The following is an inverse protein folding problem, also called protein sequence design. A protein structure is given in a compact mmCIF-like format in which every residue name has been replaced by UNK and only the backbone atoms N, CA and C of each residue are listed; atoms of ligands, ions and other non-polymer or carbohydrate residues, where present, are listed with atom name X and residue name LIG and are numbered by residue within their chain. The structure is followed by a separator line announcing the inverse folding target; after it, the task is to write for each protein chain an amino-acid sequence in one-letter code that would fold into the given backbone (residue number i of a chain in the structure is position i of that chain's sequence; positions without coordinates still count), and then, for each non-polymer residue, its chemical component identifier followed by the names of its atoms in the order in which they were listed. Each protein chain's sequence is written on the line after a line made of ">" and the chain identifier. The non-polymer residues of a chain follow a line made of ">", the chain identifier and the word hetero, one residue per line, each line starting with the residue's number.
data_IF_350268280670
#
_entry.id   IF_350268280670
#
_cell.length_a   1.000
_cell.length_b   1.000
_cell.length_c   1.000
_cell.angle_alpha   90.00
_cell.angle_beta   90.00
_cell.angle_gamma   90.00
#
_symmetry.space_group_name_H-M   'P 1'
#
loop_
_entity.id
_entity.type
_entity.pdbx_description
1 polymer ?
#
# COMPACT_ATOMS: atom_id res chain seq x y z
N UNK A 1 -34.67 -23.32 -16.17
CA UNK A 1 -33.99 -22.37 -17.23
C UNK A 1 -33.86 -21.66 -15.87
N UNK A 2 -32.68 -21.12 -14.91
CA UNK A 2 -32.98 -20.05 -14.15
C UNK A 2 -31.57 -19.33 -14.86
N UNK A 3 -31.74 -17.81 -15.02
CA UNK A 3 -31.16 -17.02 -15.26
C UNK A 3 -30.37 -17.32 -14.24
N UNK A 4 -29.23 -17.13 -14.14
CA UNK A 4 -27.76 -16.94 -12.60
C UNK A 4 -27.49 -15.51 -13.70
N UNK A 5 -28.31 -14.66 -12.54
CA UNK A 5 -27.60 -13.16 -12.50
C UNK A 5 -26.53 -13.09 -12.15
N UNK A 6 -25.59 -12.77 -13.42
CA UNK A 6 -23.95 -12.39 -12.98
C UNK A 6 -23.82 -11.71 -12.27
N UNK A 7 -23.83 -11.85 -10.89
CA UNK A 7 -23.06 -10.53 -10.00
C UNK A 7 -22.15 -9.64 -10.74
N UNK A 8 -22.14 -8.31 -11.00
CA UNK A 8 -21.18 -7.96 -11.33
C UNK A 8 -19.50 -8.26 -10.72
N UNK A 9 -19.10 -8.36 -11.46
CA UNK A 9 -17.52 -8.44 -11.08
C UNK A 9 -17.57 -7.30 -9.65
N UNK A 10 -16.83 -7.28 -8.52
CA UNK A 10 -16.56 -5.51 -8.10
C UNK A 10 -15.66 -5.34 -8.36
N UNK A 11 -15.77 -4.18 -8.27
CA UNK A 11 -14.61 -2.99 -9.33
C UNK A 11 -13.84 -2.86 -8.29
N UNK A 12 -12.24 -2.94 -8.91
CA UNK A 12 -11.16 -2.83 -7.69
C UNK A 12 -10.24 -1.75 -8.11
N UNK A 13 -9.88 -1.02 -7.75
CA UNK A 13 -8.50 -0.05 -8.11
C UNK A 13 -7.05 -0.45 -7.28
N UNK A 14 -6.04 0.28 -7.61
CA UNK A 14 -4.92 -0.04 -7.28
C UNK A 14 -4.22 1.61 -6.89
N UNK A 15 -4.17 1.78 -5.69
CA UNK A 15 -3.53 3.15 -5.18
C UNK A 15 -2.28 2.59 -5.38
N UNK A 16 -1.79 3.51 -6.09
CA UNK A 16 0.27 3.08 -5.68
C UNK A 16 0.64 4.60 -5.36
N UNK A 17 1.11 5.05 -3.90
CA UNK A 17 1.88 5.68 -3.23
C UNK A 17 3.08 5.98 -3.43
N UNK A 18 3.00 7.02 -4.14
CA UNK A 18 4.53 7.41 -4.83
C UNK A 18 5.14 8.92 -4.03
N UNK A 19 4.11 9.78 -3.50
CA UNK A 19 4.70 11.00 -3.07
C UNK A 19 5.68 11.35 -2.20
N UNK A 20 5.94 10.34 -1.21
CA UNK A 20 6.75 10.23 -0.35
C UNK A 20 8.44 10.50 -0.41
N UNK A 21 8.75 11.35 0.58
CA UNK A 21 10.47 12.05 0.69
C UNK A 21 11.46 10.80 0.47
N UNK A 22 11.37 9.89 0.84
CA UNK A 22 12.32 9.22 1.13
C UNK A 22 13.68 9.16 1.69
N UNK A 23 13.59 10.19 3.08
CA UNK A 23 14.90 10.71 3.38
C UNK A 23 15.44 9.65 4.04
N UNK A 24 15.40 8.67 4.78
CA UNK A 24 16.05 7.61 5.21
C UNK A 24 16.94 6.44 4.41
N UNK A 25 16.61 6.83 3.09
CA UNK A 25 17.83 5.90 1.73
C UNK A 25 19.18 6.89 1.52
N UNK A 26 18.82 8.24 2.08
CA UNK A 26 19.92 8.93 1.48
C UNK A 26 19.99 9.69 0.17
N UNK A 27 19.21 9.42 -0.40
CA UNK A 27 19.09 9.77 -2.30
C UNK A 27 18.78 11.24 -1.94
N UNK A 28 19.13 12.41 -2.66
CA UNK A 28 18.60 13.60 -2.62
C UNK A 28 17.41 13.98 -3.74
N UNK A 29 17.13 12.73 -4.40
CA UNK A 29 15.85 12.16 -5.07
C UNK A 29 14.25 11.32 -4.34
N UNK A 30 13.41 11.77 -4.52
CA UNK A 30 11.95 11.23 -4.23
C UNK A 30 12.12 9.84 -4.21
N UNK A 31 12.09 9.09 -3.72
CA UNK A 31 12.85 7.54 -3.06
C UNK A 31 11.53 6.87 -4.28
N UNK A 32 10.49 7.11 -4.99
CA UNK A 32 9.76 6.55 -5.96
C UNK A 32 10.62 6.67 -7.12
N UNK A 33 11.59 7.33 -7.82
CA UNK A 33 12.42 7.75 -8.89
C UNK A 33 13.62 6.70 -8.10
N UNK A 34 13.83 6.43 -7.37
CA UNK A 34 15.44 5.22 -7.10
C UNK A 34 15.22 4.46 -8.18
N UNK A 35 16.59 3.94 -8.85
CA UNK A 35 16.62 3.46 -9.77
C UNK A 35 17.10 1.94 -9.47
N UNK A 36 16.68 0.86 -9.98
CA UNK A 36 17.28 -0.32 -9.82
C UNK A 36 17.12 -1.10 -11.31
N UNK A 37 18.50 -1.07 -11.93
CA UNK A 37 18.51 -1.38 -13.10
C UNK A 37 17.72 -0.82 -14.52
N UNK A 38 18.20 0.78 -14.02
CA UNK A 38 17.56 1.27 -15.06
C UNK A 38 16.20 2.11 -15.18
N UNK A 39 15.53 1.77 -14.32
CA UNK A 39 13.58 1.46 -14.11
C UNK A 39 13.79 2.05 -12.71
N UNK A 40 12.53 2.82 -12.45
CA UNK A 40 12.76 3.39 -11.24
C UNK A 40 11.75 2.56 -9.99
N UNK A 41 11.46 2.84 -9.06
CA UNK A 41 10.93 1.70 -7.90
C UNK A 41 9.11 2.18 -8.47
N UNK A 42 8.78 3.14 -8.95
CA UNK A 42 7.47 3.58 -9.04
C UNK A 42 7.06 2.12 -10.39
N UNK A 43 7.80 2.60 -11.40
CA UNK A 43 7.69 1.39 -12.77
C UNK A 43 7.31 -0.04 -12.38
N UNK A 44 8.29 -0.64 -11.34
CA UNK A 44 8.30 -1.84 -10.84
C UNK A 44 7.06 -1.65 -10.06
N UNK A 45 6.51 -0.97 -9.27
CA UNK A 45 5.21 -1.21 -8.52
C UNK A 45 4.69 -1.37 -9.69
N UNK A 46 4.34 -0.09 -10.51
CA UNK A 46 3.23 0.06 -11.48
C UNK A 46 2.78 -1.44 -12.36
N UNK A 47 3.93 -2.12 -13.09
CA UNK A 47 3.89 -3.15 -13.47
C UNK A 47 3.54 -4.63 -12.91
N UNK A 48 4.15 -4.53 -12.00
CA UNK A 48 3.12 -5.62 -10.66
C UNK A 48 1.96 -5.51 -10.20
N UNK A 49 1.77 -4.18 -10.01
CA UNK A 49 0.12 -3.94 -10.20
C UNK A 49 -1.06 -4.26 -10.90
N UNK A 50 -0.12 -3.93 -11.87
CA UNK A 50 -0.87 -4.30 -13.82
C UNK A 50 -1.06 -5.66 -14.02
N UNK A 51 -0.13 -6.50 -14.03
CA UNK A 51 0.62 -7.49 -14.21
C UNK A 51 -0.52 -8.60 -13.22
N UNK A 52 -0.71 -8.31 -11.66
CA UNK A 52 -1.76 -8.89 -11.04
C UNK A 52 -2.91 -9.32 -11.78
N UNK A 53 -3.74 -8.58 -12.52
CA UNK A 53 -4.40 -8.25 -13.48
C UNK A 53 -5.54 -8.05 -12.43
N UNK A 54 -5.34 -7.70 -11.47
CA UNK A 54 -6.51 -7.29 -10.25
C UNK A 54 -7.06 -5.73 -10.32
N UNK A 55 -6.39 -5.29 -11.01
CA UNK A 55 -6.93 -3.64 -11.28
C UNK A 55 -7.59 -3.17 -12.18
N UNK A 56 -8.74 -2.99 -12.20
CA UNK A 56 -9.12 -2.17 -13.08
C UNK A 56 -9.26 -1.04 -13.46
N UNK A 57 -8.92 -0.10 -12.57
CA UNK A 57 -8.12 1.32 -12.20
C UNK A 57 -6.96 0.93 -11.73
N UNK A 58 -6.19 2.31 -11.75
CA UNK A 58 -4.69 2.71 -11.42
C UNK A 58 -4.79 4.06 -10.90
N UNK A 59 -4.38 4.31 -9.53
CA UNK A 59 -3.92 5.61 -9.41
C UNK A 59 -2.69 5.63 -8.53
N UNK A 60 -2.22 7.04 -9.44
CA UNK A 60 -0.26 7.12 -8.57
C UNK A 60 -0.83 8.49 -8.33
N UNK A 61 -0.33 8.81 -6.52
CA UNK A 61 0.09 9.49 -6.03
C UNK A 61 1.51 9.96 -5.85
N UNK A 62 1.97 11.32 -6.72
CA UNK A 62 3.89 11.90 -6.74
C UNK A 62 3.29 13.17 -6.63
N UNK A 63 4.59 13.59 -5.98
CA UNK A 63 5.20 14.75 -5.31
C UNK A 63 4.32 16.01 -6.11
N UNK A 64 4.15 16.97 -5.12
CA UNK A 64 3.62 18.14 -5.82
C UNK A 64 4.36 18.76 -7.10
N UNK A 65 5.16 18.75 -6.87
CA UNK A 65 5.97 19.20 -7.16
C UNK A 65 6.87 18.23 -8.72
N UNK A 66 6.69 17.19 -8.72
CA UNK A 66 6.79 16.01 -9.27
C UNK A 66 7.28 16.28 -10.99
N UNK A 67 6.82 17.68 -11.88
CA UNK A 67 6.81 18.16 -12.82
C UNK A 67 8.31 18.66 -13.14
N UNK A 68 8.48 19.39 -11.73
CA UNK A 68 9.87 19.82 -11.88
C UNK A 68 10.77 19.20 -11.27
N UNK A 69 10.63 18.29 -9.94
CA UNK A 69 11.87 17.41 -9.38
C UNK A 69 12.14 16.26 -9.73
N UNK A 70 10.97 15.30 -10.36
CA UNK A 70 10.93 13.97 -10.87
C UNK A 70 9.78 13.68 -11.70
N UNK A 71 9.95 14.37 -13.27
CA UNK A 71 9.20 14.51 -14.13
C UNK A 71 8.91 12.76 -14.80
N UNK A 72 10.02 12.17 -14.63
CA UNK A 72 10.01 10.72 -14.84
C UNK A 72 8.39 9.73 -14.20
N UNK A 73 8.84 9.76 -13.26
CA UNK A 73 7.27 9.86 -12.31
C UNK A 73 6.17 9.68 -12.95
N UNK A 74 5.91 10.99 -13.60
CA UNK A 74 4.89 11.14 -14.47
C UNK A 74 4.70 10.46 -15.89
N UNK A 75 5.98 9.96 -16.30
CA UNK A 75 6.01 9.31 -17.57
C UNK A 75 5.56 7.72 -17.55
N UNK A 76 6.31 7.44 -16.48
CA UNK A 76 5.89 6.29 -15.59
C UNK A 76 4.15 6.03 -15.48
N UNK A 77 4.01 6.42 -14.74
CA UNK A 77 2.49 6.92 -14.16
C UNK A 77 1.35 6.80 -15.00
N UNK A 78 2.25 7.77 -16.83
CA UNK A 78 0.87 7.59 -18.19
C UNK A 78 1.16 6.49 -18.73
N UNK A 79 2.48 5.70 -18.68
CA UNK A 79 2.59 4.36 -19.14
C UNK A 79 2.04 3.85 -18.84
N UNK A 80 1.80 3.48 -17.59
CA UNK A 80 1.12 2.38 -17.36
C UNK A 80 -0.68 3.00 -17.30
N UNK A 81 -0.57 3.83 -17.54
CA UNK A 81 -2.18 4.55 -17.93
C UNK A 81 -2.74 4.76 -16.73
N UNK A 82 -2.12 5.04 -15.43
CA UNK A 82 -3.09 5.03 -14.16
C UNK A 82 -3.39 6.52 -14.10
N UNK A 83 -4.42 6.98 -13.23
CA UNK A 83 -4.97 8.39 -12.90
C UNK A 83 -3.86 8.60 -12.00
N UNK A 84 -3.10 10.04 -12.36
CA UNK A 84 -2.47 11.11 -11.60
C UNK A 84 -3.11 12.31 -10.76
N UNK A 85 -2.30 12.13 -9.42
CA UNK A 85 -2.59 13.17 -8.41
C UNK A 85 -1.31 13.22 -7.29
N UNK A 86 -1.27 14.72 -7.28
CA UNK A 86 -0.80 14.84 -5.91
C UNK A 86 -1.04 14.12 -4.95
N UNK A 87 0.13 14.05 -4.22
CA UNK A 87 0.05 13.37 -2.60
C UNK A 87 0.11 14.41 -1.73
N UNK A 88 -0.65 14.06 -0.76
CA UNK A 88 -0.50 15.57 0.88
C UNK A 88 0.79 15.13 1.73
N UNK A 89 1.07 15.94 2.28
CA UNK A 89 2.11 16.44 3.75
C UNK A 89 1.93 14.45 4.23
N UNK A 90 1.16 13.61 4.57
CA UNK A 90 1.30 12.72 5.35
C UNK A 90 0.63 11.49 4.39
N UNK A 91 1.12 9.66 4.70
CA UNK A 91 0.52 8.92 3.60
C UNK A 91 -1.27 8.96 3.99
N UNK A 92 -1.26 8.98 4.40
CA UNK A 92 -3.17 8.92 4.52
C UNK A 92 -4.18 9.87 3.82
N UNK A 93 -2.75 11.83 3.69
CA UNK A 93 -3.40 12.74 3.16
C UNK A 93 -3.33 12.26 1.73
N UNK A 94 -2.16 11.36 1.27
CA UNK A 94 -2.15 10.58 -0.44
C UNK A 94 -3.27 9.94 -0.86
N UNK A 95 -3.54 9.12 0.41
CA UNK A 95 -4.61 7.84 -0.03
C UNK A 95 -5.95 8.77 -0.09
N UNK A 96 -6.17 9.78 0.65
CA UNK A 96 -7.48 10.51 0.67
C UNK A 96 -7.55 10.71 -0.89
N UNK A 97 -5.91 12.01 -1.23
CA UNK A 97 -6.02 12.49 -2.80
C UNK A 97 -6.46 11.40 -3.91
N UNK A 98 -5.94 10.37 -3.64
CA UNK A 98 -5.78 9.22 -4.87
C UNK A 98 -7.57 8.90 -4.95
N UNK A 99 -8.37 8.48 -3.37
CA UNK A 99 -9.49 8.08 -3.74
C UNK A 99 -10.91 9.46 -4.23
N UNK A 100 -10.52 10.24 -3.93
CA UNK A 100 -10.96 12.33 -4.29
C UNK A 100 -10.64 11.87 -5.71
N UNK A 101 -9.33 11.54 -5.84
CA UNK A 101 -9.22 11.17 -7.71
C UNK A 101 -10.12 10.24 -8.81
N UNK A 102 -10.15 9.37 -8.02
CA UNK A 102 -11.21 8.42 -8.51
C UNK A 102 -13.13 8.61 -8.49
N UNK A 103 -13.57 9.54 -7.13
CA UNK A 103 -14.41 9.57 -7.03
C UNK A 103 -14.63 11.40 -8.66
N UNK A 104 -13.83 12.07 -8.55
CA UNK A 104 -13.72 12.77 -9.37
C UNK A 104 -13.59 12.44 -11.07
N UNK A 105 -13.14 11.57 -11.22
CA UNK A 105 -13.13 10.81 -12.47
C UNK A 105 -14.26 9.88 -12.77
N UNK A 106 -15.10 10.45 -11.72
CA UNK A 106 -16.11 8.65 -11.76
C UNK A 106 -16.56 7.74 -11.73
N UNK A 107 -15.40 7.41 -11.64
CA UNK A 107 -14.98 5.86 -11.47
C UNK A 107 -15.53 4.97 -10.79
N UNK A 108 -16.70 4.09 -10.75
CA UNK A 108 -17.07 3.18 -10.02
C UNK A 108 -16.32 2.31 -9.53
N UNK A 109 -15.85 2.17 -7.79
CA UNK A 109 -14.99 1.44 -7.12
C UNK A 109 -15.44 0.41 -5.82
N UNK A 110 -15.69 -0.58 -5.80
CA UNK A 110 -16.03 -1.14 -4.53
C UNK A 110 -14.94 -1.41 -3.55
N UNK A 111 -13.72 -1.96 -4.61
CA UNK A 111 -12.24 -2.20 -3.32
C UNK A 111 -11.38 -1.24 -4.08
N UNK A 112 -10.45 -1.29 -3.01
CA UNK A 112 -8.84 -0.88 -2.91
C UNK A 112 -7.90 -1.15 -2.38
N UNK A 113 -6.75 -1.42 -3.55
CA UNK A 113 -5.40 -1.68 -3.01
C UNK A 113 -4.31 -0.90 -2.53
N UNK A 114 -4.35 -0.43 -1.62
CA UNK A 114 -3.25 0.64 -1.39
C UNK A 114 -1.97 -0.07 -0.59
N UNK A 115 -1.03 0.28 -1.87
CA UNK A 115 -0.36 -0.08 -2.69
C UNK A 115 1.52 0.78 -2.23
N UNK A 116 2.24 0.62 -1.38
CA UNK A 116 3.23 1.29 -1.07
C UNK A 116 4.78 1.30 -2.33
N UNK A 117 5.05 2.61 -3.37
CA UNK A 117 5.82 2.05 -4.39
C UNK A 117 7.24 1.88 -3.74
N UNK A 118 7.40 1.13 -2.62
CA UNK A 118 8.60 1.57 -1.67
C UNK A 118 8.86 -0.19 -1.88
N UNK A 119 7.66 -1.06 -2.12
CA UNK A 119 7.32 -2.51 -2.52
C UNK A 119 7.24 -2.96 -3.58
N UNK A 120 8.11 -2.12 -4.26
CA UNK A 120 8.38 -2.43 -5.71
C UNK A 120 8.27 -3.73 -6.45
N UNK A 121 9.19 -4.92 -5.48
CA UNK A 121 8.74 -6.28 -6.09
C UNK A 121 7.70 -6.93 -5.48
N UNK A 122 6.87 -6.49 -4.80
CA UNK A 122 5.71 -7.29 -4.13
C UNK A 122 5.01 -8.32 -5.56
N UNK A 123 4.92 -10.14 -5.28
CA UNK A 123 4.42 -10.38 -6.24
C UNK A 123 3.27 -10.35 -6.40
N UNK A 124 2.34 -10.90 -7.64
CA UNK A 124 1.37 -11.14 -8.05
C UNK A 124 0.24 -11.66 -6.83
N UNK A 125 0.98 -12.81 -6.66
CA UNK A 125 -0.31 -13.67 -5.72
C UNK A 125 -0.42 -12.71 -4.01
N UNK A 126 0.44 -11.60 -3.73
CA UNK A 126 -0.16 -10.98 -2.81
C UNK A 126 -1.13 -10.21 -3.20
N UNK A 127 -1.53 -9.79 -4.03
CA UNK A 127 -2.36 -9.02 -4.70
C UNK A 127 -3.91 -9.79 -4.63
N UNK A 128 -3.51 -10.87 -5.15
CA UNK A 128 -4.68 -12.17 -5.31
C UNK A 128 -4.79 -12.20 -3.99
N UNK A 129 -4.32 -12.70 -3.02
CA UNK A 129 -4.37 -12.50 -1.97
C UNK A 129 -5.38 -11.68 -0.84
N UNK A 130 -5.08 -10.82 -1.22
CA UNK A 130 -5.31 -9.37 -0.84
C UNK A 130 -6.88 -9.62 -1.35
N UNK A 131 -7.47 -9.38 -2.44
CA UNK A 131 -8.51 -9.34 -3.08
C UNK A 131 -9.30 -10.80 -2.63
N UNK A 132 -9.01 -11.78 -2.70
CA UNK A 132 -10.12 -12.88 -2.14
C UNK A 132 -10.34 -12.69 -1.22
N UNK A 133 -9.94 -12.10 0.06
CA UNK A 133 -9.93 -11.63 1.42
C UNK A 133 -11.23 -11.22 1.28
N UNK A 134 -11.03 -9.74 0.63
CA UNK A 134 -12.50 -8.85 0.62
C UNK A 134 -13.53 -9.51 0.44
N UNK A 135 -14.89 -9.06 1.04
CA UNK A 135 -16.05 -9.57 1.14
C UNK A 135 -16.06 -11.18 1.69
N UNK A 136 -15.25 -11.87 2.20
CA UNK A 136 -15.27 -13.43 2.54
C UNK A 136 -15.86 -12.80 4.40
N UNK A 137 -16.31 -14.08 4.42
CA UNK A 137 -16.97 -14.21 5.82
C UNK A 137 -15.76 -14.23 6.95
N UNK A 138 -16.35 -14.16 8.14
CA UNK A 138 -14.86 -14.21 8.76
C UNK A 138 -16.06 -14.27 10.34
N UNK A 139 -15.62 -15.04 11.62
CA UNK A 139 -16.31 -15.45 12.78
C UNK A 139 -17.19 -13.39 12.98
N UNK A 140 -16.21 -12.69 12.59
CA UNK A 140 -16.56 -10.87 13.47
C UNK A 140 -17.23 -10.43 12.03
N UNK A 141 -17.95 -11.46 11.21
CA UNK A 141 -18.77 -10.82 10.33
C UNK A 141 -18.09 -10.82 8.45
N UNK A 142 -18.56 -10.48 7.40
CA UNK A 142 -17.95 -9.67 6.65
C UNK A 142 -16.81 -8.98 6.44
N UNK A 143 -15.57 -9.81 5.97
CA UNK A 143 -14.38 -8.61 5.74
C UNK A 143 -14.31 -7.58 5.05
N UNK A 144 -14.10 -6.21 5.23
CA UNK A 144 -13.82 -5.48 4.95
C UNK A 144 -12.24 -5.04 4.57
N UNK A 145 -11.14 -5.00 5.32
CA UNK A 145 -9.96 -4.75 5.80
C UNK A 145 -8.95 -6.07 5.20
N UNK A 146 -7.78 -6.39 4.71
CA UNK A 146 -6.91 -7.16 4.13
C UNK A 146 -5.75 -6.75 4.23
N UNK A 147 -4.84 -7.41 5.36
CA UNK A 147 -3.46 -6.74 4.99
C UNK A 147 -2.60 -7.91 4.89
N UNK A 148 -1.32 -8.10 4.02
CA UNK A 148 -0.45 -9.01 3.90
C UNK A 148 0.37 -8.75 4.91
N UNK A 149 1.04 -10.45 5.66
CA UNK A 149 2.19 -10.16 6.92
C UNK A 149 2.73 -11.17 6.55
N UNK A 150 4.33 -10.62 6.99
CA UNK A 150 5.03 -12.26 7.08
C UNK A 150 4.99 -12.43 8.86
N UNK A 151 5.65 -13.38 9.40
CA UNK A 151 6.13 -13.77 10.59
C UNK A 151 7.09 -12.46 11.22
N UNK A 152 6.98 -12.32 12.46
CA UNK A 152 8.87 -11.71 12.70
C UNK A 152 9.51 -12.56 12.96
N UNK A 153 10.75 -12.61 12.43
CA UNK A 153 11.66 -13.53 12.83
C UNK A 153 12.77 -13.08 13.65
N UNK A 154 13.13 -11.83 13.96
CA UNK A 154 14.25 -11.20 15.37
C UNK A 154 12.91 -11.54 16.41
N UNK A 155 13.86 -11.49 17.53
CA UNK A 155 13.46 -11.10 18.81
C UNK A 155 12.96 -9.20 18.72
N UNK A 156 11.81 -8.93 18.84
CA UNK A 156 11.19 -7.56 19.33
C UNK A 156 11.65 -7.48 20.59
N UNK A 157 12.21 -6.31 20.92
CA UNK A 157 11.78 -5.57 22.62
C UNK A 157 11.37 -4.36 22.54
N UNK A 158 10.82 -4.11 23.59
CA UNK A 158 10.15 -2.62 23.27
C UNK A 158 11.41 -1.70 24.35
N UNK A 159 11.46 -0.47 24.68
CA UNK A 159 12.62 0.21 24.85
C UNK A 159 11.86 1.70 25.41
N UNK A 160 12.23 1.84 26.44
CA UNK A 160 11.80 3.39 26.84
C UNK A 160 12.84 4.27 26.09
N UNK A 161 12.66 5.64 26.22
CA UNK A 161 13.57 7.14 25.63
C UNK A 161 15.08 6.74 26.42
N UNK A 162 14.86 6.16 27.68
CA UNK A 162 16.74 5.60 27.52
C UNK A 162 17.21 4.65 27.13
N UNK A 163 16.11 3.92 25.92
CA UNK A 163 17.21 3.08 25.53
C UNK A 163 16.96 1.42 26.62
N UNK A 164 16.41 1.26 27.35
CA UNK A 164 16.54 0.35 28.67
C UNK A 164 15.17 -0.26 27.93
N UNK A 165 15.84 -1.95 27.95
CA UNK A 165 14.09 -2.73 27.77
C UNK A 165 13.55 -2.90 28.75
N UNK A 166 11.90 -2.67 28.38
CA UNK A 166 10.76 -2.73 29.29
C UNK A 166 10.29 -3.70 28.80
N UNK A 167 10.03 -4.70 28.17
CA UNK A 167 9.88 -5.75 27.87
C UNK A 167 10.21 -6.73 26.52
N UNK A 168 9.30 -7.61 26.11
CA UNK A 168 9.74 -8.52 25.21
C UNK A 168 8.25 -8.92 24.42
N UNK A 169 7.74 -8.61 23.46
CA UNK A 169 6.29 -8.94 23.20
C UNK A 169 6.49 -10.64 22.64
N UNK A 170 5.21 -11.88 22.73
CA UNK A 170 5.47 -12.53 21.98
C UNK A 170 5.86 -12.97 20.72
N UNK A 171 6.69 -13.27 19.75
CA UNK A 171 6.66 -13.61 18.73
C UNK A 171 5.95 -14.08 17.74
N UNK A 172 5.17 -14.97 18.54
CA UNK A 172 4.11 -15.88 17.92
C UNK A 172 3.08 -15.00 17.34
N UNK A 173 2.69 -13.80 17.92
CA UNK A 173 1.79 -13.13 17.60
C UNK A 173 2.03 -12.04 17.25
N UNK A 174 3.25 -11.65 17.01
CA UNK A 174 3.40 -10.14 16.28
C UNK A 174 3.77 -10.90 14.71
N UNK A 175 3.13 -10.11 14.02
CA UNK A 175 3.64 -9.90 12.36
C UNK A 175 4.00 -8.53 12.23
N UNK A 176 4.70 -8.54 10.67
CA UNK A 176 5.37 -7.67 10.07
C UNK A 176 4.21 -7.28 8.66
N UNK A 177 3.46 -5.88 8.83
CA UNK A 177 2.64 -5.81 7.87
C UNK A 177 3.33 -5.09 6.43
N UNK A 178 2.83 -5.79 5.52
CA UNK A 178 3.27 -5.42 4.03
C UNK A 178 2.14 -4.55 3.30
N UNK A 179 2.12 -4.21 1.75
CA UNK A 179 1.27 -3.70 1.21
C UNK A 179 1.24 -4.65 0.05
N UNK A 180 0.52 -4.80 -0.78
CA UNK A 180 -0.68 -3.64 -0.88
C UNK A 180 -1.74 -4.14 0.37
N UNK A 181 -2.24 -2.81 1.08
CA UNK A 181 -3.43 -3.84 2.22
C UNK A 181 -4.84 -3.57 1.35
N UNK A 182 -6.07 -4.06 1.19
CA UNK A 182 -7.38 -4.14 0.43
C UNK A 182 -7.73 -3.35 1.72
N UNK A 183 -8.66 -2.47 0.93
CA UNK A 183 -10.04 -2.31 1.71
C UNK A 183 -11.55 -2.37 0.87
N UNK A 184 -12.78 -2.18 1.62
CA UNK A 184 -13.82 -1.49 0.87
C UNK A 184 -13.66 -0.29 1.16
N UNK A 185 -14.39 0.08 0.09
CA UNK A 185 -14.08 1.54 -0.27
C UNK A 185 -15.06 2.21 0.73
N UNK A 186 -16.08 2.17 0.70
CA UNK A 186 -17.20 2.89 1.63
C UNK A 186 -16.74 3.22 3.14
N UNK A 187 -16.58 1.46 3.41
CA UNK A 187 -15.52 1.73 4.98
C UNK A 187 -14.33 2.45 5.23
N UNK A 188 -13.52 2.19 4.60
CA UNK A 188 -12.56 2.99 4.43
C UNK A 188 -12.40 4.54 4.48
N UNK A 189 -13.42 5.15 3.86
CA UNK A 189 -13.71 6.72 3.78
C UNK A 189 -14.52 6.95 5.18
N UNK A 190 -15.23 6.39 5.97
CA UNK A 190 -16.37 6.31 7.01
C UNK A 190 -15.02 5.80 8.12
N UNK A 191 -13.78 5.23 8.04
CA UNK A 191 -13.07 5.05 9.09
C UNK A 191 -11.97 6.29 9.14
N UNK A 192 -11.85 6.95 7.93
CA UNK A 192 -10.82 8.02 7.96
C UNK A 192 -11.73 9.16 8.21
N UNK A 193 -12.59 9.29 7.96
CA UNK A 193 -13.96 10.43 9.01
C UNK A 193 -13.69 10.48 10.10
N UNK A 194 -13.83 9.02 11.12
CA UNK A 194 -13.61 9.16 11.86
C UNK A 194 -12.50 9.30 12.60
N UNK A 195 -11.52 8.82 12.08
CA UNK A 195 -10.18 9.17 12.26
C UNK A 195 -9.88 10.48 12.51
N UNK A 196 -10.62 11.23 11.31
CA UNK A 196 -10.63 12.93 12.03
C UNK A 196 -11.57 13.73 12.94
N UNK A 197 -11.97 12.86 13.52
CA UNK A 197 -12.91 13.26 14.85
C UNK A 197 -12.50 12.78 16.23
N UNK A 198 -10.79 12.16 16.02
CA UNK A 198 -10.60 11.73 17.01
C UNK A 198 -9.52 13.37 17.48
N UNK A 199 -9.25 13.36 19.06
CA UNK A 199 -7.76 13.92 19.10
C UNK A 199 -6.84 13.74 18.62
N UNK A 200 -6.23 14.45 18.00
CA UNK A 200 -4.54 14.91 17.02
C UNK A 200 -3.60 13.91 18.08
N UNK A 201 -3.75 13.67 19.12
CA UNK A 201 -2.78 12.91 19.53
C UNK A 201 -2.80 11.32 19.12
N UNK A 202 -3.99 11.17 19.19
CA UNK A 202 -4.46 10.00 18.98
C UNK A 202 -4.67 9.60 17.33
N UNK A 203 -5.47 10.45 16.75
CA UNK A 203 -4.86 10.71 14.99
C UNK A 203 -3.72 10.03 14.53
N UNK A 204 -2.71 10.97 15.16
CA UNK A 204 -1.04 10.72 14.89
C UNK A 204 -0.44 9.49 14.98
N UNK A 205 -1.24 8.61 16.25
CA UNK A 205 -0.63 7.00 15.94
C UNK A 205 -1.02 6.38 14.90
N UNK A 206 -1.93 6.53 14.33
CA UNK A 206 -2.31 5.82 12.84
C UNK A 206 -1.81 6.17 11.24
N UNK A 207 -0.68 5.08 11.98
CA UNK A 207 0.24 5.27 10.79
C UNK A 207 0.03 4.50 9.81
N UNK A 208 -1.07 3.87 9.52
CA UNK A 208 -1.43 3.03 8.10
C UNK A 208 -2.89 2.80 8.04
N UNK A 209 -3.86 2.47 6.78
CA UNK A 209 -4.94 2.35 6.93
C UNK A 209 -5.72 1.27 7.70
N UNK A 210 -5.08 0.60 7.86
CA UNK A 210 -5.68 -0.56 8.76
C UNK A 210 -5.90 -0.29 10.17
N UNK A 211 -4.86 0.56 10.69
CA UNK A 211 -4.90 1.02 11.80
C UNK A 211 -6.76 2.05 11.88
N UNK A 212 -6.48 2.46 10.82
CA UNK A 212 -7.98 3.21 10.48
C UNK A 212 -9.26 2.49 10.79
N UNK A 213 -9.01 1.10 10.23
CA UNK A 213 -10.55 0.21 9.99
C UNK A 213 -10.57 -0.09 11.35
N UNK A 214 -9.12 -0.56 12.37
CA UNK A 214 -9.57 -1.31 13.31
C UNK A 214 -9.80 0.03 14.72
N UNK A 215 -9.36 1.42 14.29
CA UNK A 215 -9.72 2.09 15.54
C UNK A 215 -11.51 2.54 15.11
N UNK A 216 -11.72 1.85 13.70
CA UNK A 216 -13.60 1.91 13.68
C UNK A 216 -14.57 1.03 14.20
N UNK A 217 -13.56 0.14 14.23
CA UNK A 217 -14.10 -1.16 15.11
C UNK A 217 -13.93 -2.23 13.91
N UNK A 218 -13.65 -2.25 12.80
CA UNK A 218 -13.95 -3.12 11.84
C UNK A 218 -12.39 -4.29 11.60
N UNK A 219 -12.88 -5.55 11.39
CA UNK A 219 -11.84 -6.65 11.70
C UNK A 219 -10.75 -6.33 10.70
N UNK A 220 -9.62 -6.33 11.03
CA UNK A 220 -8.71 -6.74 9.67
C UNK A 220 -8.25 -8.00 9.65
N UNK A 221 -8.67 -8.87 7.91
CA UNK A 221 -7.89 -10.06 8.01
C UNK A 221 -6.49 -10.30 7.57
N UNK A 222 -5.59 -10.94 8.04
CA UNK A 222 -4.25 -11.05 7.49
C UNK A 222 -4.20 -12.15 6.31
N UNK A 223 -3.48 -11.91 6.05
CA UNK A 223 -3.10 -13.01 5.11
C UNK A 223 -1.58 -13.09 3.99
N UNK A 224 -1.17 -14.67 4.01
CA UNK A 224 0.07 -14.55 4.19
C UNK A 224 0.81 -13.61 3.04
N UNK A 225 1.39 -13.02 3.62
CA UNK A 225 2.58 -12.30 2.63
C UNK A 225 3.65 -12.63 1.50
N UNK A 226 4.80 -11.91 1.64
CA UNK A 226 5.43 -12.59 0.84
C UNK A 226 7.13 -11.61 1.15
N UNK A 227 8.26 -12.41 1.16
CA UNK A 227 9.80 -11.69 1.51
C UNK A 227 10.18 -10.71 -0.05
N UNK A 228 9.92 -11.28 -0.63
CA UNK A 228 10.06 -10.02 -2.31
C UNK A 228 9.39 -8.55 -2.01
N UNK A 229 8.03 -8.46 -1.25
CA UNK A 229 7.51 -7.74 -0.91
C UNK A 229 8.03 -6.77 0.32
N UNK A 230 9.35 -6.97 0.50
CA UNK A 230 10.42 -5.99 1.64
C UNK A 230 10.21 -4.72 0.89
N UNK A 231 10.08 -3.23 1.98
CA UNK A 231 10.06 -2.16 1.40
C UNK A 231 11.73 -1.53 1.54
N UNK A 232 12.17 -1.24 -0.09
CA UNK A 232 13.11 -0.58 0.09
C UNK A 232 13.45 0.56 0.56
N UNK A 233 14.20 0.62 1.79
CA UNK A 233 13.94 1.96 2.88
C UNK A 233 15.43 2.28 3.09
N UNK A 234 16.24 1.62 2.76
CA UNK A 234 17.62 1.93 3.11
C UNK A 234 18.69 1.40 2.22
N UNK A 235 20.49 1.82 2.33
CA UNK A 235 20.99 1.53 1.13
C UNK A 235 21.10 0.09 1.11
N UNK A 236 21.06 -0.45 2.40
CA UNK A 236 21.09 -1.99 2.08
C UNK A 236 19.79 -2.88 1.14
N UNK A 237 18.69 -1.98 1.87
CA UNK A 237 17.66 -2.97 1.07
C UNK A 237 17.71 -2.13 -0.60
N UNK A 238 18.44 -1.57 -0.77
CA UNK A 238 18.84 -1.27 -2.63
C UNK A 238 19.50 -1.89 -3.01
N UNK A 239 20.21 -2.49 -2.15
CA UNK A 239 21.71 -3.36 -2.81
C UNK A 239 21.30 -4.93 -3.01
N UNK A 240 20.11 -5.29 -2.09
CA UNK A 240 19.59 -6.29 -1.91
C UNK A 240 18.67 -6.18 -2.74
N UNK A 241 17.62 -5.37 -3.44
CA UNK A 241 16.92 -4.83 -5.00
C UNK A 241 17.64 -5.13 -6.24
N UNK A 242 18.94 -4.16 -5.93
CA UNK A 242 19.76 -4.61 -7.19
C UNK A 242 20.42 -6.18 -7.44
N UNK A 243 20.72 -6.90 -6.34
CA UNK A 243 20.99 -8.44 -6.08
C UNK A 243 19.96 -8.98 -6.64
N UNK A 244 18.73 -9.09 -6.34
CA UNK A 244 17.80 -10.04 -6.57
C UNK A 244 16.43 -9.66 -8.09
N UNK A 245 16.69 -8.36 -8.06
CA UNK A 245 15.72 -8.30 -9.47
C UNK A 245 16.50 -7.31 -9.92
N UNK A 246 16.21 -7.75 -11.18
CA UNK A 246 16.98 -7.19 -12.53
C UNK A 246 16.37 -7.84 -13.56
N UNK A 247 16.70 -7.32 -14.90
CA UNK A 247 15.72 -8.11 -16.10
C UNK A 247 16.02 -9.57 -16.08
N UNK A 248 15.35 -10.70 -15.66
CA UNK A 248 15.37 -11.71 -16.06
C UNK A 248 14.94 -11.88 -17.88
N UNK A 249 16.02 -11.99 -18.80
CA UNK A 249 16.30 -11.51 -20.15
C UNK A 249 16.17 -10.23 -20.68
N UNK A 250 17.26 -10.30 -21.36
CA UNK A 250 18.29 -11.22 -22.59
C UNK A 250 19.90 -10.77 -22.69
#
# INVERSE_FOLDING_TARGET
>A
MRLMSSASAANTAVIVLAAGSGTRLGEPIPKAAVRVHGRTLLDYALEGALASGVAEHVVVTVPADCSASCPELLEDARRAGALITAGGDTRTASVVAALDALKDAQVPVDYVLIHDCARAFTPQQVYHRVIEGLGSESPQGVVRAVIPVLPVVDTVKTVDSAGLVTGTPSRAQMRAVQTPQGFEVATLLAAHERSRSLPAEEAELLTDDAMAMEAAGEPVLTVAGDADAFKVTTPMDLRVARALFGDSAA
#
